data_IF_878693986116
#
_entry.id   IF_878693986116
#
_cell.length_a   1.000
_cell.length_b   1.000
_cell.length_c   1.000
_cell.angle_alpha   90.00
_cell.angle_beta   90.00
_cell.angle_gamma   90.00
#
_symmetry.space_group_name_H-M   'P 1'
#
loop_
_entity.id
_entity.type
_entity.pdbx_description
1 polymer ?
#
# COMPACT_ATOMS: atom_id res chain seq x y z
N UNK A 1 -15.29 11.29 67.38
CA UNK A 1 -16.16 11.80 66.40
C UNK A 1 -16.76 10.60 65.74
N UNK A 2 -17.91 10.67 65.12
CA UNK A 2 -18.74 9.69 64.22
C UNK A 2 -18.49 10.22 62.81
N UNK A 3 -17.90 9.43 62.24
CA UNK A 3 -18.81 9.95 60.69
C UNK A 3 -19.42 9.27 59.82
N UNK A 4 -19.89 9.76 59.03
CA UNK A 4 -20.99 10.17 58.21
C UNK A 4 -21.12 9.97 56.81
N UNK A 5 -21.73 8.66 56.50
CA UNK A 5 -21.69 8.39 54.79
C UNK A 5 -22.26 9.41 54.41
N UNK A 6 -21.49 10.44 53.22
CA UNK A 6 -22.20 11.72 52.48
C UNK A 6 -23.20 10.70 51.85
N UNK A 7 -23.85 9.61 50.89
CA UNK A 7 -24.28 8.96 50.01
C UNK A 7 -25.43 8.52 50.99
N UNK A 8 -25.14 7.42 52.03
CA UNK A 8 -26.23 7.12 52.52
C UNK A 8 -26.57 7.40 54.22
N UNK A 9 -25.94 7.97 54.72
CA UNK A 9 -25.75 8.57 56.16
C UNK A 9 -25.24 7.87 56.97
N UNK A 10 -25.23 6.33 56.87
CA UNK A 10 -25.23 5.63 58.06
C UNK A 10 -23.61 6.23 58.64
N UNK A 11 -23.99 5.57 59.80
CA UNK A 11 -22.45 6.27 60.45
C UNK A 11 -21.66 5.18 60.87
N UNK A 12 -20.65 5.50 61.42
CA UNK A 12 -19.32 4.30 61.99
C UNK A 12 -19.03 5.18 62.71
N UNK A 13 -18.29 4.35 64.12
CA UNK A 13 -17.45 5.47 65.13
C UNK A 13 -15.95 4.41 64.79
N UNK A 14 -15.17 3.99 63.96
CA UNK A 14 -13.82 3.95 63.66
C UNK A 14 -13.83 4.48 62.25
N UNK A 15 -12.42 4.93 61.83
CA UNK A 15 -11.51 5.00 60.61
C UNK A 15 -12.53 4.87 59.29
N UNK A 16 -13.20 5.73 59.06
CA UNK A 16 -14.44 5.08 57.50
C UNK A 16 -12.89 4.71 55.75
N UNK A 17 -13.36 3.25 56.45
CA UNK A 17 -12.88 2.58 54.80
C UNK A 17 -12.86 3.28 53.84
N UNK A 18 -12.22 2.84 52.55
CA UNK A 18 -12.61 3.47 51.19
C UNK A 18 -13.36 3.40 50.48
N UNK A 19 -14.49 2.74 50.38
CA UNK A 19 -15.78 2.01 50.61
C UNK A 19 -16.82 2.30 51.67
N UNK A 20 -18.27 2.77 51.11
CA UNK A 20 -18.89 2.90 52.38
C UNK A 20 -19.30 0.84 53.05
N UNK A 21 -18.90 0.78 53.72
CA UNK A 21 -19.73 -1.19 54.06
C UNK A 21 -21.21 -1.31 54.02
N UNK A 22 -22.13 0.19 53.93
CA UNK A 22 -23.35 0.00 54.01
C UNK A 22 -24.15 0.33 52.35
N UNK A 23 -23.60 0.61 51.61
CA UNK A 23 -23.70 0.83 50.13
C UNK A 23 -22.42 0.86 49.44
N UNK A 24 -21.41 -0.12 49.89
CA UNK A 24 -20.64 -0.06 48.56
C UNK A 24 -20.28 0.92 47.56
N UNK A 25 -20.28 2.70 48.29
CA UNK A 25 -19.64 3.33 47.39
C UNK A 25 -18.33 3.97 47.30
N UNK A 26 -17.41 4.56 46.99
CA UNK A 26 -16.08 4.69 46.95
C UNK A 26 -15.58 6.18 47.72
N UNK A 27 -15.71 6.70 48.53
CA UNK A 27 -15.71 7.87 50.14
C UNK A 27 -14.34 8.41 49.66
N UNK A 28 -14.36 9.66 49.25
CA UNK A 28 -12.98 10.40 48.88
C UNK A 28 -12.70 10.72 50.94
N UNK A 29 -11.80 10.31 51.48
CA UNK A 29 -11.35 10.38 53.06
C UNK A 29 -10.57 11.57 52.96
N UNK A 30 -10.61 12.72 53.10
CA UNK A 30 -9.56 13.52 53.71
C UNK A 30 -8.32 12.26 54.17
N UNK A 31 -7.32 12.46 53.39
CA UNK A 31 -5.86 11.91 53.86
C UNK A 31 -5.14 12.59 55.22
N UNK A 32 -5.85 11.53 56.52
CA UNK A 32 -5.32 12.10 58.08
C UNK A 32 -3.87 11.96 58.02
N UNK A 33 -2.97 12.15 57.00
CA UNK A 33 -1.46 12.57 57.31
C UNK A 33 -1.18 13.29 58.10
N UNK A 34 -0.74 13.01 59.39
CA UNK A 34 0.62 14.36 60.17
C UNK A 34 0.30 15.19 59.90
N UNK A 35 -0.04 16.55 60.44
CA UNK A 35 0.32 17.65 59.88
C UNK A 35 2.05 18.01 59.95
N UNK A 36 2.75 17.42 60.45
CA UNK A 36 4.12 17.12 59.99
C UNK A 36 4.77 16.16 58.28
N UNK A 37 3.97 16.04 58.42
CA UNK A 37 4.03 15.26 57.01
C UNK A 37 3.35 15.87 55.66
N UNK A 38 2.17 16.93 56.15
CA UNK A 38 2.23 18.11 55.05
C UNK A 38 2.56 19.15 55.19
N UNK A 39 3.33 19.48 56.08
CA UNK A 39 4.74 20.71 55.98
C UNK A 39 6.00 20.04 55.63
N UNK A 40 6.24 18.94 55.53
CA UNK A 40 7.54 18.70 54.69
C UNK A 40 7.34 18.83 52.96
N UNK A 41 6.03 18.34 53.25
CA UNK A 41 5.66 18.14 51.70
C UNK A 41 5.31 19.26 50.84
N UNK A 42 4.90 20.43 51.21
CA UNK A 42 4.90 22.35 51.41
C UNK A 42 6.30 22.53 51.03
N UNK A 43 7.45 22.32 52.14
CA UNK A 43 9.02 22.72 51.69
C UNK A 43 9.41 22.23 50.40
N UNK A 44 9.28 21.17 50.39
CA UNK A 44 9.51 20.27 49.10
C UNK A 44 9.26 20.84 48.36
N UNK A 45 8.19 21.29 47.81
CA UNK A 45 7.60 21.36 46.99
C UNK A 45 8.22 23.10 46.62
N UNK A 46 8.13 23.58 47.67
CA UNK A 46 8.67 25.28 47.43
C UNK A 46 9.79 25.41 46.97
N UNK A 47 10.47 24.34 47.09
CA UNK A 47 11.94 24.01 46.94
C UNK A 47 12.29 24.07 45.19
N UNK A 48 11.52 22.83 45.27
CA UNK A 48 11.46 22.57 43.71
C UNK A 48 11.13 24.12 42.65
N UNK A 49 9.98 24.65 43.09
CA UNK A 49 9.98 26.34 42.34
C UNK A 49 10.72 27.10 42.29
N UNK A 50 11.75 27.17 43.44
CA UNK A 50 12.38 27.90 43.24
C UNK A 50 13.58 27.53 42.30
N UNK A 51 13.89 26.14 42.08
CA UNK A 51 15.08 25.75 41.14
C UNK A 51 14.78 26.09 40.01
N UNK A 52 12.99 25.88 39.52
CA UNK A 52 12.70 25.91 38.34
C UNK A 52 13.32 27.22 37.74
N UNK A 53 12.49 27.99 39.01
CA UNK A 53 12.61 29.57 38.70
C UNK A 53 14.17 29.78 38.07
N UNK A 54 15.05 29.84 38.83
CA UNK A 54 16.43 29.96 38.52
C UNK A 54 16.61 29.06 37.28
N UNK A 55 16.58 27.71 36.87
CA UNK A 55 16.72 27.00 35.45
C UNK A 55 16.38 27.73 34.44
N UNK A 56 15.34 28.28 34.30
CA UNK A 56 14.51 29.18 33.53
C UNK A 56 14.55 30.60 33.52
N UNK A 57 15.61 31.38 34.59
CA UNK A 57 16.45 32.32 34.27
C UNK A 57 17.56 32.18 33.82
N UNK A 58 18.02 31.25 34.02
CA UNK A 58 19.49 31.04 32.94
C UNK A 58 19.47 30.58 32.01
N UNK A 59 18.46 29.90 31.68
CA UNK A 59 17.62 29.62 29.70
C UNK A 59 17.66 30.60 29.05
N UNK A 60 16.71 31.61 29.89
CA UNK A 60 16.54 33.06 29.36
C UNK A 60 17.49 33.69 29.20
N UNK A 61 18.79 33.37 28.74
CA UNK A 61 19.77 34.28 28.31
C UNK A 61 19.69 34.85 26.58
N UNK A 62 19.79 36.30 26.63
CA UNK A 62 19.58 37.01 25.32
C UNK A 62 19.57 36.02 24.18
N UNK A 63 18.35 35.97 24.13
CA UNK A 63 18.60 35.73 22.35
C UNK A 63 18.76 36.56 21.89
N UNK A 64 19.61 36.86 20.73
CA UNK A 64 20.12 37.78 20.14
C UNK A 64 18.74 38.23 19.68
N UNK A 65 18.03 39.56 19.99
CA UNK A 65 17.15 39.92 18.84
C UNK A 65 17.52 40.60 17.69
N UNK A 66 17.17 39.90 16.15
CA UNK A 66 17.26 40.72 15.46
C UNK A 66 17.51 39.89 14.05
N UNK A 67 17.96 38.88 13.50
CA UNK A 67 18.29 38.50 12.22
C UNK A 67 17.56 37.43 11.75
N UNK A 68 16.75 36.55 12.51
CA UNK A 68 16.45 35.66 12.00
C UNK A 68 14.32 35.74 11.20
N UNK A 69 13.66 37.61 12.17
CA UNK A 69 12.71 37.80 11.89
C UNK A 69 12.20 38.35 10.48
N UNK A 70 13.35 38.66 9.66
CA UNK A 70 13.30 39.07 8.17
C UNK A 70 12.85 38.81 7.59
N UNK A 71 11.75 39.12 6.66
CA UNK A 71 10.89 38.00 5.49
C UNK A 71 11.86 37.52 4.40
N UNK A 72 12.94 38.66 4.19
CA UNK A 72 13.72 38.83 2.48
C UNK A 72 14.48 36.92 3.03
N UNK A 73 15.19 36.66 4.91
CA UNK A 73 16.09 35.78 5.03
C UNK A 73 15.07 34.56 5.32
N UNK A 74 13.98 34.33 5.28
CA UNK A 74 13.31 33.40 5.47
C UNK A 74 12.74 32.87 4.02
N UNK A 75 12.79 33.46 3.16
CA UNK A 75 11.93 33.49 1.85
C UNK A 75 13.86 32.52 1.02
N UNK A 76 15.15 33.25 1.44
CA UNK A 76 16.21 32.78 0.91
C UNK A 76 16.60 31.22 1.93
N UNK A 77 16.07 31.11 2.79
CA UNK A 77 16.22 29.60 3.75
C UNK A 77 15.01 28.52 2.73
N UNK A 78 14.10 29.20 2.46
CA UNK A 78 12.83 28.60 1.63
C UNK A 78 13.81 28.26 0.46
N UNK A 79 13.97 28.68 -0.15
CA UNK A 79 14.80 29.03 -1.42
C UNK A 79 15.96 27.93 -1.52
N UNK A 80 16.92 27.93 -0.50
CA UNK A 80 17.55 27.28 -0.17
C UNK A 80 17.47 25.89 -0.43
N UNK A 81 16.28 25.67 0.89
CA UNK A 81 15.94 24.27 1.02
C UNK A 81 15.18 23.53 0.24
N UNK A 82 14.40 24.21 -1.13
CA UNK A 82 13.90 23.97 -2.09
C UNK A 82 14.72 23.35 -3.36
N UNK A 83 15.76 24.74 -3.81
CA UNK A 83 16.89 24.13 -4.25
C UNK A 83 17.25 22.86 -4.36
N UNK A 84 17.48 22.85 -2.77
CA UNK A 84 18.39 21.66 -1.99
C UNK A 84 17.50 20.24 -2.27
N UNK A 85 15.99 20.22 -1.76
CA UNK A 85 15.01 19.11 -2.38
C UNK A 85 14.79 18.81 -3.31
N UNK A 86 15.02 19.77 -4.08
CA UNK A 86 14.59 19.70 -5.68
C UNK A 86 16.16 18.64 -6.44
N UNK A 87 17.32 19.40 -6.23
CA UNK A 87 18.68 18.61 -6.74
C UNK A 87 18.63 17.22 -6.03
N UNK A 88 18.33 16.70 -4.63
CA UNK A 88 18.01 15.37 -4.52
C UNK A 88 17.16 15.05 -5.24
N UNK A 89 15.78 15.14 -5.04
CA UNK A 89 14.61 14.44 -5.77
C UNK A 89 15.58 14.34 -7.06
N UNK A 90 15.92 14.95 -7.94
CA UNK A 90 16.29 14.76 -9.45
C UNK A 90 17.45 13.41 -9.52
N UNK A 91 18.42 13.86 -8.31
CA UNK A 91 18.93 12.52 -8.04
C UNK A 91 18.62 11.38 -7.83
N UNK A 92 17.66 10.93 -6.93
CA UNK A 92 16.87 9.56 -6.54
C UNK A 92 15.96 9.39 -7.59
N UNK A 93 15.03 10.34 -8.34
CA UNK A 93 14.40 10.03 -9.54
C UNK A 93 15.24 9.00 -10.76
N UNK A 94 16.47 9.67 -11.24
CA UNK A 94 17.24 9.33 -12.19
C UNK A 94 18.03 7.33 -11.48
N UNK A 95 18.23 7.48 -9.86
CA UNK A 95 18.21 5.96 -9.61
C UNK A 95 17.16 5.09 -9.17
N UNK A 96 15.66 5.84 -8.71
CA UNK A 96 14.50 5.07 -8.63
C UNK A 96 13.68 4.80 -10.27
N UNK A 97 14.36 5.29 -11.49
CA UNK A 97 13.95 4.93 -12.96
C UNK A 97 14.85 3.65 -13.12
N UNK A 98 15.97 3.49 -12.82
CA UNK A 98 17.06 2.50 -12.62
C UNK A 98 16.60 1.22 -11.57
N UNK A 99 16.17 1.74 -11.18
CA UNK A 99 15.56 0.45 -9.80
C UNK A 99 14.38 -0.05 -10.50
N UNK A 100 13.70 -0.10 -11.62
CA UNK A 100 12.58 -0.34 -12.23
C UNK A 100 12.94 -0.77 -13.70
N UNK A 101 13.57 -1.09 -14.18
CA UNK A 101 13.89 -2.13 -15.28
C UNK A 101 13.41 -3.14 -14.95
N UNK A 102 12.63 -4.05 -14.94
CA UNK A 102 11.77 -5.23 -15.31
C UNK A 102 12.24 -5.57 -16.51
N UNK A 103 13.00 -7.28 -16.40
CA UNK A 103 14.01 -8.00 -17.29
C UNK A 103 12.63 -7.71 -18.22
N UNK A 104 13.53 -8.12 -19.78
CA UNK A 104 12.72 -8.39 -20.99
C UNK A 104 11.84 -9.38 -20.65
N UNK A 105 12.14 -10.38 -20.21
CA UNK A 105 11.19 -11.52 -20.32
C UNK A 105 10.00 -11.63 -19.70
N UNK A 106 10.22 -11.00 -18.52
CA UNK A 106 9.05 -10.51 -17.78
C UNK A 106 8.32 -9.72 -18.65
N UNK A 107 8.45 -8.66 -19.00
CA UNK A 107 8.06 -7.26 -20.05
C UNK A 107 7.21 -8.54 -20.91
N UNK A 108 7.73 -9.36 -21.89
CA UNK A 108 7.44 -10.40 -22.86
C UNK A 108 6.11 -11.48 -22.11
N UNK A 109 6.79 -11.77 -21.18
CA UNK A 109 5.42 -12.55 -20.58
C UNK A 109 4.36 -11.89 -20.43
N UNK A 110 4.26 -10.70 -19.82
CA UNK A 110 3.04 -9.88 -19.36
C UNK A 110 2.54 -9.38 -21.00
N UNK A 111 3.22 -9.01 -21.84
CA UNK A 111 2.40 -8.49 -22.97
C UNK A 111 1.79 -9.87 -23.87
N UNK A 112 2.44 -11.35 -24.12
CA UNK A 112 1.83 -12.14 -23.96
C UNK A 112 0.60 -12.28 -23.49
N UNK A 113 0.56 -12.70 -22.61
CA UNK A 113 -1.07 -12.53 -21.41
C UNK A 113 -1.86 -11.75 -21.60
N UNK A 114 -1.74 -10.35 -22.35
CA UNK A 114 -2.60 -9.41 -22.15
C UNK A 114 -3.44 -9.99 -23.88
N UNK A 115 -2.22 -10.12 -24.42
CA UNK A 115 -2.57 -10.23 -26.07
C UNK A 115 -3.47 -11.81 -26.13
N UNK A 116 -3.28 -12.63 -24.89
CA UNK A 116 -3.85 -13.79 -24.58
C UNK A 116 -5.39 -13.63 -24.52
N UNK A 117 -5.77 -12.50 -23.38
CA UNK A 117 -7.08 -12.18 -22.76
C UNK A 117 -7.64 -11.39 -23.97
N UNK A 118 -6.84 -10.51 -25.07
CA UNK A 118 -7.44 -9.66 -25.76
C UNK A 118 -8.10 -10.61 -26.62
N UNK A 119 -7.36 -11.90 -27.11
CA UNK A 119 -7.80 -12.50 -28.14
C UNK A 119 -9.23 -13.85 -27.38
N UNK A 120 -9.29 -13.91 -25.70
CA UNK A 120 -10.06 -14.12 -25.61
C UNK A 120 -12.07 -13.60 -25.21
N UNK A 121 -11.38 -12.20 -25.23
CA UNK A 121 -12.43 -11.16 -25.41
C UNK A 121 -12.98 -10.98 -26.85
N UNK A 122 -12.08 -11.30 -27.80
CA UNK A 122 -12.62 -11.32 -29.15
C UNK A 122 -13.52 -12.47 -29.24
N UNK A 123 -12.79 -13.51 -28.59
CA UNK A 123 -14.21 -14.54 -29.11
C UNK A 123 -14.93 -15.07 -27.99
N UNK A 124 -15.13 -14.53 -27.14
CA UNK A 124 -16.46 -13.90 -26.44
C UNK A 124 -17.36 -13.26 -27.03
N UNK A 125 -16.88 -12.43 -27.66
CA UNK A 125 -18.09 -11.54 -29.14
C UNK A 125 -18.39 -12.21 -30.12
N UNK A 126 -17.26 -12.63 -30.53
CA UNK A 126 -17.78 -13.12 -32.43
C UNK A 126 -18.03 -14.78 -31.90
N UNK A 127 -17.58 -15.09 -31.02
CA UNK A 127 -17.57 -16.62 -30.72
C UNK A 127 -16.16 -17.56 -31.34
N UNK A 128 -15.29 -17.01 -32.10
CA UNK A 128 -14.43 -18.13 -32.78
C UNK A 128 -13.09 -16.77 -32.58
N UNK A 129 -11.82 -17.36 -33.00
CA UNK A 129 -10.60 -16.53 -32.77
C UNK A 129 -10.01 -16.18 -34.04
N UNK A 130 -9.51 -14.97 -34.28
CA UNK A 130 -9.24 -14.21 -35.27
C UNK A 130 -8.70 -15.20 -36.45
N UNK A 131 -8.75 -15.19 -37.60
CA UNK A 131 -8.37 -16.24 -38.67
C UNK A 131 -6.59 -15.82 -38.83
N UNK A 132 -5.69 -16.51 -39.54
CA UNK A 132 -4.40 -16.48 -39.98
C UNK A 132 -4.08 -15.02 -40.91
N UNK A 133 -5.11 -14.64 -41.89
CA UNK A 133 -5.28 -13.07 -42.40
C UNK A 133 -5.15 -12.17 -41.59
N UNK A 134 -6.64 -12.38 -41.00
CA UNK A 134 -6.45 -11.49 -39.94
C UNK A 134 -5.81 -11.10 -39.13
N UNK A 135 -5.60 -11.98 -38.26
CA UNK A 135 -3.68 -12.63 -36.97
C UNK A 135 -4.23 -11.10 -36.19
N UNK A 136 -3.42 -10.45 -35.05
CA UNK A 136 -3.09 -9.90 -34.03
C UNK A 136 -3.64 -8.35 -34.52
N UNK A 137 -3.93 -8.42 -35.84
CA UNK A 137 -4.16 -7.03 -36.36
C UNK A 137 -5.95 -6.99 -36.04
N UNK A 138 -6.90 -7.57 -36.17
CA UNK A 138 -8.17 -7.45 -35.71
C UNK A 138 -8.35 -7.89 -34.36
N UNK A 139 -7.33 -7.55 -32.93
CA UNK A 139 -7.53 -6.64 -32.01
C UNK A 139 -7.45 -5.66 -31.67
N UNK A 140 -6.91 -4.78 -33.12
CA UNK A 140 -7.08 -3.01 -32.72
C UNK A 140 -7.86 -2.73 -33.98
N UNK A 141 -8.17 -3.63 -35.16
CA UNK A 141 -8.74 -2.55 -36.59
C UNK A 141 -9.90 -4.10 -36.24
N UNK A 142 -11.40 -3.44 -36.49
CA UNK A 142 -12.10 -3.88 -36.98
C UNK A 142 -12.37 -4.89 -38.33
N UNK A 143 -11.97 -6.23 -38.48
CA UNK A 143 -12.14 -7.09 -39.41
C UNK A 143 -13.18 -7.23 -40.37
N UNK A 144 -13.86 -5.81 -40.07
CA UNK A 144 -15.46 -6.15 -41.03
C UNK A 144 -16.11 -7.68 -40.19
N UNK A 145 -16.19 -8.14 -39.13
CA UNK A 145 -17.07 -9.13 -38.79
C UNK A 145 -17.88 -9.18 -37.59
N UNK A 146 -19.33 -9.78 -38.00
CA UNK A 146 -20.30 -9.53 -36.60
C UNK A 146 -20.02 -9.48 -35.75
N UNK A 147 -20.74 -8.25 -34.53
CA UNK A 147 -20.40 -8.67 -33.33
C UNK A 147 -19.42 -8.05 -32.53
N UNK A 148 -18.50 -7.95 -33.46
CA UNK A 148 -16.88 -7.18 -33.12
C UNK A 148 -17.52 -5.83 -32.10
N UNK A 149 -16.87 -5.90 -31.08
CA UNK A 149 -17.03 -4.60 -30.01
C UNK A 149 -15.28 -4.31 -29.78
N UNK A 150 -14.29 -4.40 -30.44
CA UNK A 150 -13.27 -3.48 -29.92
C UNK A 150 -13.04 -2.26 -30.20
N UNK A 151 -11.74 -2.01 -30.34
CA UNK A 151 -10.72 -2.63 -29.96
C UNK A 151 -10.81 -2.97 -28.66
N UNK A 152 -9.48 -4.10 -28.94
CA UNK A 152 -9.51 -5.42 -27.81
C UNK A 152 -8.43 -4.78 -27.03
N UNK A 153 -7.23 -4.09 -28.00
CA UNK A 153 -5.48 -3.53 -27.42
C UNK A 153 -5.53 -2.41 -27.84
N UNK A 154 -4.94 -1.49 -27.05
CA UNK A 154 -4.96 0.17 -27.42
C UNK A 154 -4.05 -0.21 -29.28
N UNK A 155 -2.43 -0.96 -29.02
CA UNK A 155 -1.71 -1.03 -30.19
C UNK A 155 -1.09 -2.40 -29.81
N UNK A 156 -0.79 -2.99 -31.12
CA UNK A 156 0.05 -3.68 -31.01
C UNK A 156 1.76 -3.48 -31.41
N UNK A 157 2.07 -3.54 -29.81
CA UNK A 157 3.55 -3.25 -29.43
C UNK A 157 4.21 -4.80 -29.78
N UNK A 158 5.78 -4.44 -30.62
CA UNK A 158 6.59 -5.46 -30.64
C UNK A 158 6.94 -6.44 -29.09
N UNK A 159 8.01 -7.27 -29.25
CA UNK A 159 8.43 -7.60 -28.15
C UNK A 159 9.35 -7.01 -27.83
N UNK A 160 10.14 -7.12 -26.33
CA UNK A 160 10.98 -6.15 -25.94
C UNK A 160 12.34 -6.63 -26.92
N UNK A 161 12.87 -7.49 -27.95
CA UNK A 161 13.98 -7.74 -28.55
C UNK A 161 13.31 -6.95 -30.21
N UNK A 162 12.00 -6.52 -30.15
CA UNK A 162 11.94 -5.56 -31.45
C UNK A 162 11.32 -6.94 -31.90
N UNK A 163 10.61 -8.09 -31.81
CA UNK A 163 10.38 -9.24 -33.15
C UNK A 163 8.66 -8.98 -32.89
N UNK A 164 8.29 -8.71 -33.91
CA UNK A 164 6.50 -9.13 -33.78
C UNK A 164 6.48 -10.76 -33.01
N UNK A 165 4.96 -10.69 -32.29
CA UNK A 165 4.51 -11.65 -31.51
C UNK A 165 3.58 -12.76 -33.03
N UNK A 166 4.14 -14.31 -32.41
CA UNK A 166 3.84 -14.98 -33.58
C UNK A 166 2.30 -15.77 -33.31
N UNK A 167 1.27 -15.48 -33.98
CA UNK A 167 0.63 -16.06 -34.00
C UNK A 167 -0.08 -17.26 -35.15
N UNK A 168 -0.30 -18.55 -34.73
CA UNK A 168 -1.38 -19.29 -35.36
C UNK A 168 -2.23 -19.92 -34.63
N UNK A 169 -3.61 -19.70 -35.97
CA UNK A 169 -5.03 -20.04 -35.00
C UNK A 169 -4.91 -21.40 -35.30
N UNK A 170 -5.79 -21.93 -34.22
CA UNK A 170 -6.08 -23.51 -34.20
C UNK A 170 -7.66 -24.00 -34.27
N UNK A 171 -7.77 -25.12 -35.42
CA UNK A 171 -9.69 -24.97 -36.04
C UNK A 171 -10.28 -25.09 -34.19
N UNK A 172 -9.84 -26.27 -33.36
CA UNK A 172 -10.62 -27.22 -32.59
C UNK A 172 -9.31 -27.03 -31.29
N UNK A 173 -9.33 -25.45 -30.88
CA UNK A 173 -8.41 -25.53 -29.21
C UNK A 173 -8.00 -24.09 -29.25
N UNK A 174 -7.16 -23.91 -28.78
CA UNK A 174 -6.51 -22.24 -28.36
C UNK A 174 -5.99 -22.12 -29.47
N UNK A 175 -5.39 -20.71 -29.67
CA UNK A 175 -4.15 -20.57 -30.80
C UNK A 175 -3.53 -20.72 -30.18
N UNK A 176 -2.14 -20.97 -31.01
CA UNK A 176 -0.50 -20.90 -30.48
C UNK A 176 -0.36 -19.16 -30.80
N UNK A 177 -0.22 -18.57 -29.65
CA UNK A 177 0.38 -17.25 -29.49
C UNK A 177 2.11 -17.46 -28.48
N UNK A 178 3.19 -16.72 -29.26
CA UNK A 178 4.18 -16.43 -28.17
C UNK A 178 5.29 -16.17 -28.90
N UNK A 179 6.24 -15.54 -28.03
CA UNK A 179 7.22 -14.41 -28.54
C UNK A 179 8.49 -15.62 -28.83
N UNK A 180 9.13 -15.23 -29.78
CA UNK A 180 10.45 -15.53 -30.05
C UNK A 180 11.53 -15.52 -29.37
N UNK A 181 11.24 -15.13 -28.28
CA UNK A 181 12.66 -14.45 -27.42
C UNK A 181 14.09 -13.62 -27.81
N UNK A 182 14.78 -13.62 -27.29
CA UNK A 182 15.71 -13.27 -27.61
C UNK A 182 17.00 -13.57 -28.82
N UNK A 183 16.39 -14.47 -29.32
CA UNK A 183 17.34 -15.47 -29.92
C UNK A 183 16.82 -15.26 -31.63
N UNK A 184 14.85 -14.61 -31.57
CA UNK A 184 14.64 -14.43 -32.33
C UNK A 184 14.11 -15.72 -33.59
N UNK A 185 14.20 -16.94 -33.35
CA UNK A 185 13.90 -18.09 -33.76
C UNK A 185 12.89 -18.81 -32.99
N UNK A 186 12.02 -19.30 -34.09
CA UNK A 186 11.00 -19.94 -33.67
C UNK A 186 11.00 -21.28 -33.38
N UNK A 187 10.68 -21.85 -31.79
CA UNK A 187 10.75 -23.26 -31.64
C UNK A 187 11.67 -23.83 -30.94
N UNK A 188 12.37 -22.62 -29.57
CA UNK A 188 13.68 -22.46 -29.14
C UNK A 188 13.00 -22.85 -27.60
N UNK A 189 13.83 -22.99 -26.67
CA UNK A 189 13.49 -23.19 -25.42
C UNK A 189 13.34 -21.80 -24.82
N UNK A 190 13.82 -20.65 -25.23
CA UNK A 190 13.90 -19.30 -25.01
C UNK A 190 11.91 -18.52 -25.24
N UNK A 191 11.03 -19.19 -26.14
CA UNK A 191 9.83 -19.27 -26.18
C UNK A 191 9.09 -18.31 -25.62
N UNK A 192 8.12 -17.65 -25.19
CA UNK A 192 7.34 -17.17 -23.99
C UNK A 192 6.26 -17.31 -24.65
N UNK A 193 5.65 -18.35 -23.73
CA UNK A 193 4.24 -18.32 -24.29
C UNK A 193 3.09 -17.92 -22.93
N UNK A 194 1.58 -17.33 -23.30
CA UNK A 194 0.65 -17.03 -22.23
C UNK A 194 0.54 -17.95 -21.24
N UNK A 195 -0.34 -17.96 -20.21
CA UNK A 195 -0.66 -18.99 -19.28
C UNK A 195 -1.87 -19.26 -20.33
N UNK A 196 -2.06 -20.87 -20.46
CA UNK A 196 -3.40 -21.20 -21.01
C UNK A 196 -4.22 -20.79 -20.49
N UNK A 197 -4.87 -20.22 -19.27
CA UNK A 197 -5.95 -19.76 -18.33
C UNK A 197 -5.88 -18.47 -18.99
N UNK A 198 -4.81 -17.33 -19.62
CA UNK A 198 -5.46 -16.18 -19.97
C UNK A 198 -6.41 -16.35 -21.16
N UNK A 199 -6.62 -17.27 -22.35
CA UNK A 199 -7.25 -17.20 -23.37
C UNK A 199 -8.53 -17.26 -22.78
N UNK A 200 -8.85 -17.74 -21.84
CA UNK A 200 -10.32 -17.61 -21.28
C UNK A 200 -10.56 -16.44 -20.36
N UNK A 201 -11.48 -14.94 -20.73
CA UNK A 201 -11.69 -13.75 -19.79
C UNK A 201 -12.12 -14.18 -18.62
N UNK A 202 -12.86 -15.70 -18.19
CA UNK A 202 -12.82 -16.09 -16.99
C UNK A 202 -14.15 -15.85 -16.83
N UNK A 203 -14.95 -16.58 -16.01
CA UNK A 203 -15.99 -16.23 -15.58
C UNK A 203 -15.52 -15.40 -14.46
N UNK A 204 -14.89 -14.77 -14.16
CA UNK A 204 -14.31 -14.20 -13.04
C UNK A 204 -15.15 -13.46 -12.34
N UNK A 205 -16.20 -12.89 -12.77
CA UNK A 205 -17.55 -12.48 -12.07
C UNK A 205 -18.48 -13.31 -11.58
N UNK A 206 -18.40 -14.80 -11.82
CA UNK A 206 -19.07 -15.90 -10.99
C UNK A 206 -17.68 -16.72 -10.08
N UNK A 207 -16.23 -16.01 -10.77
CA UNK A 207 -15.28 -17.07 -9.53
C UNK A 207 -14.90 -16.78 -8.15
N UNK A 208 -16.12 -15.90 -7.59
CA UNK A 208 -15.68 -15.79 -5.91
C UNK A 208 -16.16 -17.43 -5.04
N UNK A 209 -16.17 -18.75 -5.76
CA UNK A 209 -16.66 -19.51 -5.21
C UNK A 209 -15.92 -20.93 -5.51
N UNK A 210 -14.57 -21.09 -6.36
CA UNK A 210 -13.82 -21.65 -6.79
C UNK A 210 -12.46 -21.64 -6.71
N UNK A 211 -11.49 -21.82 -6.17
CA UNK A 211 -10.20 -21.84 -5.49
C UNK A 211 -9.29 -22.33 -6.70
N UNK A 212 -8.27 -21.59 -7.03
CA UNK A 212 -7.10 -21.79 -8.03
C UNK A 212 -6.49 -22.75 -8.16
N UNK A 213 -6.50 -23.84 -6.70
CA UNK A 213 -6.28 -24.97 -6.67
C UNK A 213 -7.04 -26.27 -7.29
N UNK A 214 -8.69 -25.95 -8.02
CA UNK A 214 -9.45 -26.40 -8.15
C UNK A 214 -9.66 -26.12 -9.68
N UNK A 215 -8.58 -25.62 -10.36
CA UNK A 215 -9.12 -25.10 -11.89
C UNK A 215 -7.96 -26.08 -13.05
N UNK A 216 -7.36 -26.70 -12.05
CA UNK A 216 -5.95 -27.03 -12.86
C UNK A 216 -5.90 -28.73 -12.45
N UNK A 217 -6.33 -29.33 -13.46
CA UNK A 217 -6.61 -31.15 -13.10
C UNK A 217 -5.19 -31.50 -13.27
N UNK A 218 -4.42 -31.78 -12.18
CA UNK A 218 -2.83 -32.32 -12.45
C UNK A 218 -1.62 -31.13 -12.19
N UNK A 219 -1.86 -29.76 -11.48
CA UNK A 219 -0.98 -29.22 -11.49
C UNK A 219 -1.29 -28.56 -9.53
N UNK A 220 0.10 -29.29 -8.91
CA UNK A 220 0.08 -29.17 -7.59
C UNK A 220 0.50 -27.76 -7.04
N UNK A 221 -0.23 -26.51 -6.76
CA UNK A 221 0.27 -25.43 -6.42
C UNK A 221 0.57 -25.71 -5.30
N UNK A 222 1.97 -25.02 -4.87
CA UNK A 222 2.54 -25.21 -3.36
C UNK A 222 2.16 -23.95 -2.87
N UNK A 223 1.68 -23.63 -1.67
CA UNK A 223 1.12 -22.58 -0.89
C UNK A 223 2.63 -22.10 -0.98
N UNK A 224 2.72 -20.58 -0.61
CA UNK A 224 3.58 -19.59 -0.43
C UNK A 224 3.67 -19.69 1.17
N UNK A 225 4.81 -20.17 1.70
CA UNK A 225 5.44 -20.23 3.12
C UNK A 225 4.69 -18.82 3.34
N UNK A 226 4.08 -18.55 4.49
CA UNK A 226 4.00 -17.47 5.49
C UNK A 226 4.74 -16.39 6.04
#
# INVERSE_FOLDING_TARGET
MRYRCPYCRHLFDESPPPACPACGRVMVVPSMKALSERQTRRRAVERIRRECERQKAALQGPVAPGVWHNPRVYLAVIAGLAVLGGAIFRATDRAARRRHAEPPHRRAMRHVDVLAEALGRYRFHVGSFPDAEQGLAALVRDPQVPRWDGPYINQLRRDPWGTPYVYTPTSNGLPVLLSCGADKILGTVDDIRPDPACFDPGTEWTNGWVSAAERLPGVTVLPSRP
#
